data_IF_594371442365
#
_entry.id   IF_594371442365
#
_cell.length_a   1.000
_cell.length_b   1.000
_cell.length_c   1.000
_cell.angle_alpha   90.00
_cell.angle_beta   90.00
_cell.angle_gamma   90.00
#
_symmetry.space_group_name_H-M   'P 1'
#
loop_
_entity.id
_entity.type
_entity.pdbx_description
1 polymer ?
#
# COMPACT_ATOMS: atom_id res chain seq x y z
N UNK A 1 14.69 34.09 36.86
CA UNK A 1 15.53 32.91 37.15
C UNK A 1 14.03 31.40 35.76
N UNK A 2 12.70 31.91 36.79
CA UNK A 2 12.15 30.32 36.42
C UNK A 2 11.26 30.30 35.36
N UNK A 3 11.31 31.67 34.67
CA UNK A 3 10.32 31.54 33.60
C UNK A 3 11.13 30.91 32.48
N UNK A 4 12.27 31.07 32.60
CA UNK A 4 13.52 31.29 31.15
C UNK A 4 13.76 29.76 31.48
N UNK A 5 13.57 28.94 32.39
CA UNK A 5 13.45 26.76 32.60
C UNK A 5 12.19 26.61 32.02
N UNK A 6 11.52 27.25 32.08
CA UNK A 6 9.73 26.86 31.92
C UNK A 6 9.75 26.88 30.47
N UNK A 7 9.91 27.82 29.62
CA UNK A 7 10.15 28.01 28.34
C UNK A 7 10.74 27.29 27.24
N UNK A 8 12.31 27.20 28.13
CA UNK A 8 13.44 26.24 27.74
C UNK A 8 12.61 24.61 27.40
N UNK A 9 12.19 24.22 28.75
CA UNK A 9 11.38 23.00 28.70
C UNK A 9 9.79 22.80 27.73
N UNK A 10 9.43 23.67 27.49
CA UNK A 10 8.59 24.19 26.50
C UNK A 10 9.13 23.65 25.03
N UNK A 11 10.28 24.73 24.49
CA UNK A 11 10.59 24.32 23.48
C UNK A 11 11.58 23.07 23.53
N UNK A 12 11.93 22.44 24.76
CA UNK A 12 12.19 20.50 24.25
C UNK A 12 10.85 19.89 23.84
N UNK A 13 10.20 20.29 24.53
CA UNK A 13 8.94 18.92 24.47
C UNK A 13 8.26 19.05 22.93
N UNK A 14 8.42 20.50 22.00
CA UNK A 14 7.66 20.74 20.45
C UNK A 14 9.69 19.58 19.65
N UNK A 15 10.19 19.19 20.51
CA UNK A 15 11.45 18.26 19.57
C UNK A 15 11.67 16.91 19.84
N UNK A 16 10.24 16.51 20.22
CA UNK A 16 10.10 15.43 20.06
C UNK A 16 9.29 14.76 18.78
N UNK A 17 10.12 15.15 17.44
CA UNK A 17 9.67 14.41 16.67
C UNK A 17 9.75 12.88 17.00
N UNK A 18 8.35 12.59 16.64
CA UNK A 18 7.79 11.08 16.86
C UNK A 18 8.32 10.54 15.45
N UNK A 19 9.49 10.26 15.54
CA UNK A 19 9.76 8.93 15.02
C UNK A 19 9.16 7.91 15.00
N UNK A 20 8.07 8.08 14.54
CA UNK A 20 7.07 6.75 14.86
C UNK A 20 7.91 5.89 14.04
N UNK A 21 8.91 4.96 14.59
CA UNK A 21 9.49 3.72 14.54
C UNK A 21 8.78 2.57 14.43
N UNK A 22 6.98 2.74 14.18
CA UNK A 22 6.61 1.42 14.00
C UNK A 22 6.75 1.15 12.88
N UNK A 23 7.57 0.15 12.36
CA UNK A 23 7.43 -0.21 11.21
C UNK A 23 6.94 -1.87 10.67
N UNK A 24 6.05 -2.22 11.72
CA UNK A 24 4.80 -3.49 11.31
C UNK A 24 3.66 -2.13 11.61
N UNK A 25 2.73 -2.79 10.59
CA UNK A 25 1.76 -2.30 10.09
C UNK A 25 0.35 -2.35 11.45
N UNK A 26 0.62 -1.22 12.73
CA UNK A 26 0.18 -1.55 13.73
C UNK A 26 0.12 -2.58 14.36
N UNK A 27 0.69 -3.55 13.89
CA UNK A 27 0.76 -4.86 14.32
C UNK A 27 -0.90 -5.70 13.90
N UNK A 28 -1.58 -5.34 13.30
CA UNK A 28 -2.52 -5.62 12.95
C UNK A 28 -2.61 -6.86 12.41
N UNK A 29 -3.03 -8.08 12.70
CA UNK A 29 -3.58 -9.21 11.39
C UNK A 29 -4.31 -9.50 10.48
N UNK A 30 -4.31 -9.56 9.25
CA UNK A 30 -5.53 -9.90 8.47
C UNK A 30 -5.64 -11.44 8.03
N UNK A 31 -6.47 -11.28 8.18
CA UNK A 31 -7.43 -13.04 8.15
C UNK A 31 -7.94 -13.48 6.89
N UNK A 32 -6.60 -13.53 6.28
CA UNK A 32 -6.69 -14.56 4.60
C UNK A 32 -4.94 -14.97 4.51
N UNK A 33 -5.34 -16.07 3.01
CA UNK A 33 -4.16 -17.01 2.78
C UNK A 33 -3.09 -16.17 2.09
N UNK A 34 -2.27 -16.20 1.16
CA UNK A 34 -1.45 -15.37 0.38
C UNK A 34 -2.54 -16.18 -1.04
N UNK A 35 -2.43 -16.87 -1.25
CA UNK A 35 -3.76 -17.71 -2.16
C UNK A 35 -5.17 -17.09 -2.63
N UNK A 36 -5.72 -16.31 -1.63
CA UNK A 36 -7.20 -16.04 -1.16
C UNK A 36 -6.61 -14.19 -2.35
N UNK A 37 -5.84 -14.19 -2.46
CA UNK A 37 -5.47 -12.46 -2.75
C UNK A 37 -4.70 -12.66 -4.24
N UNK A 38 -4.19 -13.86 -4.52
CA UNK A 38 -3.73 -14.08 -6.04
C UNK A 38 -4.42 -14.06 -7.30
N UNK A 39 -4.13 -13.17 -8.30
CA UNK A 39 -5.00 -13.13 -8.92
C UNK A 39 -5.33 -11.31 -9.53
N UNK A 40 -6.41 -11.39 -10.77
CA UNK A 40 -6.64 -10.10 -11.47
C UNK A 40 -8.17 -9.52 -10.34
N UNK A 41 -7.91 -8.38 -10.32
CA UNK A 41 -8.33 -7.35 -9.18
C UNK A 41 -8.79 -5.88 -9.66
N UNK A 42 -9.93 -5.44 -9.83
CA UNK A 42 -10.16 -3.84 -10.25
C UNK A 42 -10.51 -2.69 -9.00
N UNK A 43 -9.44 -2.09 -9.34
CA UNK A 43 -9.72 -0.67 -8.64
C UNK A 43 -11.10 -0.59 -8.26
N UNK A 44 -12.24 -0.50 -7.67
CA UNK A 44 -13.34 -0.02 -7.71
C UNK A 44 -13.69 1.45 -6.94
N UNK A 45 -12.80 1.60 -5.58
CA UNK A 45 -12.54 3.06 -4.89
C UNK A 45 -11.13 3.22 -4.27
N UNK A 46 -11.09 4.47 -4.02
CA UNK A 46 -10.09 5.35 -3.60
C UNK A 46 -10.85 5.73 -1.96
N UNK A 47 -9.93 5.44 -0.84
CA UNK A 47 -9.95 6.40 0.57
C UNK A 47 -9.06 7.43 0.30
N UNK A 48 -9.00 8.66 0.42
CA UNK A 48 -8.07 9.74 0.32
C UNK A 48 -7.57 9.96 1.78
N UNK A 49 -6.73 10.43 2.16
CA UNK A 49 -5.86 10.88 3.27
C UNK A 49 -7.30 11.81 3.82
N UNK A 50 -6.88 12.05 5.26
CA UNK A 50 -7.59 13.57 5.72
C UNK A 50 -7.24 15.13 5.25
N UNK A 51 -6.03 14.86 5.41
CA UNK A 51 -5.26 16.56 5.20
C UNK A 51 -4.83 16.05 3.34
N UNK A 52 -5.02 15.23 2.69
CA UNK A 52 -4.87 15.38 1.12
C UNK A 52 -5.35 16.63 0.60
N UNK A 53 -5.31 17.31 -0.09
CA UNK A 53 -6.09 18.34 -0.61
C UNK A 53 -7.21 17.83 -1.75
N UNK A 54 -8.46 18.09 -1.86
CA UNK A 54 -9.63 18.09 -2.47
C UNK A 54 -9.11 18.00 -3.76
N UNK A 55 -8.26 18.16 -4.54
CA UNK A 55 -8.27 18.02 -6.17
C UNK A 55 -8.71 16.90 -6.66
N UNK A 56 -9.86 17.43 -7.27
CA UNK A 56 -10.98 16.34 -7.54
C UNK A 56 -10.33 15.30 -9.24
N UNK A 57 -8.86 15.42 -9.29
CA UNK A 57 -8.38 14.53 -10.51
C UNK A 57 -9.05 13.78 -10.54
N UNK A 58 -9.35 12.96 -11.88
CA UNK A 58 -9.80 11.48 -11.78
C UNK A 58 -9.08 10.07 -11.10
N UNK A 59 -9.64 10.06 -10.33
CA UNK A 59 -9.07 8.59 -9.97
C UNK A 59 -8.89 7.71 -11.40
N UNK A 60 -7.55 7.50 -11.77
CA UNK A 60 -7.39 6.09 -12.57
C UNK A 60 -8.06 5.09 -12.18
N UNK A 61 -8.47 3.67 -12.92
CA UNK A 61 -9.33 2.63 -12.39
C UNK A 61 -8.51 1.92 -12.91
N UNK A 62 -7.81 0.91 -12.55
CA UNK A 62 -6.72 0.15 -13.42
C UNK A 62 -7.20 -1.25 -12.50
N UNK A 63 -6.99 -2.06 -13.82
CA UNK A 63 -6.70 -3.81 -13.49
C UNK A 63 -5.52 -3.49 -12.83
N UNK A 64 -5.42 -4.86 -11.79
CA UNK A 64 -4.39 -5.01 -11.08
C UNK A 64 -4.11 -6.36 -10.97
N UNK A 65 -2.78 -7.26 -11.03
CA UNK A 65 -3.08 -8.71 -10.95
C UNK A 65 -2.20 -8.88 -9.70
N UNK A 66 -2.49 -9.44 -8.98
CA UNK A 66 -1.33 -9.80 -7.88
C UNK A 66 -0.92 -10.85 -7.63
N UNK A 67 0.55 -11.67 -7.76
CA UNK A 67 1.13 -12.50 -7.84
C UNK A 67 1.97 -12.54 -6.63
N UNK A 68 2.34 -14.36 -6.33
CA UNK A 68 3.46 -14.35 -5.34
C UNK A 68 4.59 -14.94 -6.35
N UNK A 69 5.98 -14.32 -5.54
CA UNK A 69 6.85 -14.50 -6.14
C UNK A 69 8.09 -14.68 -4.74
N UNK A 70 9.21 -15.20 -4.61
CA UNK A 70 10.31 -15.43 -3.58
C UNK A 70 11.11 -14.14 -3.69
N UNK A 71 12.55 -14.11 -3.09
CA UNK A 71 13.08 -13.51 -2.91
C UNK A 71 14.20 -13.55 -4.49
N UNK A 72 14.60 -14.60 -4.52
CA UNK A 72 15.29 -14.75 -5.74
C UNK A 72 14.79 -14.32 -7.06
N UNK A 73 13.08 -14.91 -7.09
CA UNK A 73 12.57 -14.09 -8.56
C UNK A 73 13.06 -12.92 -8.19
N UNK A 74 12.94 -12.45 -7.41
CA UNK A 74 13.18 -10.77 -7.34
C UNK A 74 14.61 -10.18 -7.44
N UNK A 75 15.57 -10.92 -6.57
CA UNK A 75 16.94 -11.05 -7.56
C UNK A 75 16.94 -10.99 -8.68
N UNK A 76 16.41 -12.25 -8.66
CA UNK A 76 17.11 -12.41 -10.82
C UNK A 76 16.50 -11.03 -11.62
N UNK A 77 15.04 -10.51 -11.29
CA UNK A 77 14.86 -9.58 -11.89
C UNK A 77 15.30 -8.29 -11.88
N UNK A 78 15.79 -7.81 -10.92
CA UNK A 78 16.68 -6.69 -10.44
C UNK A 78 17.93 -7.38 -10.98
N UNK A 79 18.63 -7.98 -11.10
CA UNK A 79 19.88 -8.04 -11.44
C UNK A 79 19.85 -7.94 -13.19
N UNK A 80 18.96 -8.93 -13.81
CA UNK A 80 18.51 -9.09 -15.22
C UNK A 80 18.30 -7.78 -15.57
N UNK A 81 17.36 -6.48 -14.86
CA UNK A 81 17.23 -5.65 -15.48
C UNK A 81 18.28 -4.29 -14.68
N UNK A 82 19.04 -4.15 -13.85
CA UNK A 82 19.90 -3.71 -13.12
C UNK A 82 21.53 -3.81 -13.45
N UNK A 83 22.16 -3.34 -14.40
CA UNK A 83 23.05 -3.46 -14.85
C UNK A 83 24.23 -2.08 -13.86
N UNK A 84 23.77 -2.20 -12.70
CA UNK A 84 24.25 -1.72 -11.75
C UNK A 84 24.64 -2.06 -10.19
N UNK A 85 25.83 -2.78 -10.29
CA UNK A 85 25.78 -3.38 -8.83
C UNK A 85 25.81 -2.32 -7.84
N UNK A 86 25.71 -1.23 -7.72
CA UNK A 86 25.35 -0.28 -6.23
C UNK A 86 23.66 -0.52 -5.53
N UNK A 87 22.85 -1.02 -6.65
CA UNK A 87 21.75 -1.15 -5.73
C UNK A 87 21.61 -2.88 -5.37
N UNK A 88 22.09 -3.44 -5.85
CA UNK A 88 22.15 -5.23 -5.21
C UNK A 88 22.18 -5.55 -3.26
N UNK A 89 22.55 -4.35 -2.76
CA UNK A 89 23.04 -4.30 -1.32
C UNK A 89 21.50 -4.01 -0.85
N UNK A 90 20.82 -3.17 -1.48
CA UNK A 90 19.63 -3.03 -0.95
C UNK A 90 18.30 -4.02 -0.83
N UNK A 91 18.85 -5.01 -1.71
CA UNK A 91 17.73 -6.18 -1.84
C UNK A 91 18.41 -7.52 -1.46
N UNK A 92 19.97 -7.68 -1.52
CA UNK A 92 20.31 -8.95 -0.14
C UNK A 92 20.09 -9.41 0.98
N UNK A 93 19.43 -8.13 1.46
CA UNK A 93 18.68 -8.03 2.88
C UNK A 93 17.40 -8.65 3.29
N UNK A 94 16.78 -8.31 1.62
CA UNK A 94 15.37 -8.59 1.51
C UNK A 94 15.04 -10.02 2.00
N UNK A 95 14.66 -10.85 2.64
CA UNK A 95 13.76 -12.58 3.08
C UNK A 95 12.11 -12.18 4.05
N UNK A 96 11.59 -13.22 3.36
CA UNK A 96 9.96 -13.92 3.04
C UNK A 96 9.38 -13.46 1.64
N UNK A 97 7.98 -13.92 2.00
CA UNK A 97 7.29 -13.86 0.80
C UNK A 97 7.41 -12.31 0.25
N UNK A 98 7.33 -12.37 -1.67
CA UNK A 98 7.45 -10.88 -2.06
C UNK A 98 6.05 -11.11 -2.60
N UNK A 99 5.03 -9.64 -2.60
CA UNK A 99 3.66 -9.91 -3.14
C UNK A 99 4.38 -9.09 -4.24
N UNK A 100 4.35 -9.20 -5.68
CA UNK A 100 3.78 -8.59 -6.55
C UNK A 100 2.41 -7.90 -7.39
N UNK A 101 2.52 -6.47 -7.58
CA UNK A 101 1.43 -6.24 -7.76
C UNK A 101 1.50 -5.23 -9.13
N UNK A 102 1.12 -5.80 -10.43
CA UNK A 102 1.31 -5.19 -11.86
C UNK A 102 0.15 -4.45 -12.00
N UNK A 103 0.18 -3.38 -11.79
CA UNK A 103 -1.17 -2.27 -12.98
C UNK A 103 -1.15 -2.34 -14.44
N UNK A 104 -2.50 -2.36 -14.70
CA UNK A 104 -2.39 -2.28 -16.04
C UNK A 104 -3.37 -0.79 -16.25
N UNK A 105 -2.32 0.01 -17.02
CA UNK A 105 -2.93 0.91 -17.52
C UNK A 105 -2.21 1.37 -19.05
N UNK A 106 -2.22 2.75 -19.60
CA UNK A 106 -1.63 3.29 -20.69
C UNK A 106 -0.22 2.72 -20.42
N UNK A 107 0.20 3.37 -19.46
CA UNK A 107 1.66 2.67 -19.13
C UNK A 107 1.50 1.92 -17.60
N UNK A 108 1.76 0.58 -18.23
CA UNK A 108 1.72 -0.44 -17.05
C UNK A 108 2.83 -0.20 -15.98
N UNK A 109 2.70 -0.87 -14.74
CA UNK A 109 3.98 -0.36 -13.99
C UNK A 109 3.86 -1.55 -13.15
N UNK A 110 4.77 -2.13 -11.92
CA UNK A 110 4.86 -3.56 -11.70
C UNK A 110 5.37 -2.74 -9.85
N UNK A 111 4.45 -3.02 -8.79
CA UNK A 111 5.16 -2.71 -7.45
C UNK A 111 5.23 -4.23 -6.92
N UNK A 112 6.78 -4.27 -6.33
CA UNK A 112 6.94 -5.27 -5.13
C UNK A 112 7.23 -4.84 -4.35
N UNK A 113 6.48 -5.76 -3.23
CA UNK A 113 6.25 -5.07 -2.00
C UNK A 113 6.99 -6.82 -1.10
N UNK A 114 7.68 -6.75 -0.01
CA UNK A 114 8.28 -8.05 0.69
C UNK A 114 7.21 -7.85 1.84
N UNK A 115 7.01 -9.12 2.35
CA UNK A 115 6.17 -9.39 3.49
C UNK A 115 6.97 -9.13 4.75
N UNK A 116 6.22 -8.48 6.23
CA UNK A 116 6.98 -7.98 7.39
C UNK A 116 6.78 -9.25 8.07
N UNK A 117 7.86 -9.84 8.54
CA UNK A 117 7.89 -10.97 9.41
C UNK A 117 6.82 -10.56 10.80
N UNK A 118 6.27 -11.66 11.08
CA UNK A 118 5.49 -11.56 12.31
C UNK A 118 3.63 -10.98 12.61
N UNK A 119 3.43 -10.33 10.90
CA UNK A 119 2.51 -9.36 10.74
C UNK A 119 1.64 -9.84 9.32
N UNK A 120 0.74 -10.53 9.36
CA UNK A 120 0.01 -11.28 8.02
C UNK A 120 -0.49 -9.65 7.48
N UNK A 121 -0.34 -10.21 6.41
CA UNK A 121 -0.91 -9.03 5.40
C UNK A 121 -0.32 -7.72 5.23
N UNK A 122 0.87 -7.79 6.18
CA UNK A 122 1.51 -6.16 6.46
C UNK A 122 3.10 -6.80 5.16
N UNK A 123 3.24 -5.78 4.01
CA UNK A 123 3.96 -5.64 3.42
C UNK A 123 4.50 -4.49 2.98
N UNK A 124 5.97 -4.36 2.57
CA UNK A 124 6.93 -2.68 2.47
C UNK A 124 7.22 -3.06 1.03
N UNK A 125 6.55 -1.84 0.48
CA UNK A 125 6.75 -1.49 -0.84
C UNK A 125 8.64 -1.35 -1.32
N UNK A 126 9.33 -2.22 -2.20
CA UNK A 126 10.84 -2.18 -2.17
C UNK A 126 11.21 -1.48 -3.65
N UNK A 127 10.42 -2.07 -4.64
CA UNK A 127 10.43 -1.22 -5.67
C UNK A 127 9.57 -1.04 -6.49
N UNK A 128 9.44 0.33 -7.46
CA UNK A 128 8.24 0.76 -8.18
C UNK A 128 8.96 0.23 -9.65
N UNK A 129 8.70 -0.38 -10.91
CA UNK A 129 8.76 -0.13 -12.14
C UNK A 129 8.00 0.11 -12.81
N UNK A 130 7.95 1.00 -14.30
CA UNK A 130 7.57 1.37 -15.13
C UNK A 130 7.36 0.47 -16.03
N UNK A 131 6.84 -0.40 -16.71
CA UNK A 131 6.87 -1.43 -17.79
C UNK A 131 7.68 -0.61 -19.26
N UNK A 132 7.17 0.33 -19.38
CA UNK A 132 7.47 1.35 -20.85
C UNK A 132 8.89 1.64 -20.65
N UNK A 133 9.37 1.54 -19.90
CA UNK A 133 10.69 2.17 -19.34
C UNK A 133 11.87 0.72 -18.81
N UNK A 134 12.79 0.50 -20.03
CA UNK A 134 13.45 -0.18 -19.56
C UNK A 134 14.75 0.35 -18.93
N UNK A 135 14.80 1.43 -18.53
CA UNK A 135 15.91 1.87 -17.40
C UNK A 135 15.37 1.89 -15.56
N UNK A 136 15.96 1.19 -14.91
CA UNK A 136 15.62 1.07 -13.59
C UNK A 136 16.33 2.22 -12.89
N UNK A 137 17.07 3.35 -13.85
CA UNK A 137 17.51 3.97 -13.02
C UNK A 137 16.06 5.04 -12.47
N UNK A 138 15.49 5.09 -13.04
CA UNK A 138 13.65 5.45 -12.97
C UNK A 138 13.10 4.76 -11.86
N UNK A 139 12.98 3.54 -11.40
CA UNK A 139 12.54 2.63 -10.12
C UNK A 139 12.81 3.66 -9.09
N UNK A 140 11.77 3.93 -8.36
CA UNK A 140 11.72 4.65 -7.21
C UNK A 140 11.62 3.36 -6.04
N UNK A 141 12.76 3.54 -5.36
CA UNK A 141 12.75 2.58 -3.81
C UNK A 141 11.65 3.56 -3.35
N UNK A 142 10.72 2.29 -2.55
CA UNK A 142 10.00 2.82 -1.69
C UNK A 142 10.25 2.52 -0.04
N UNK A 143 10.20 2.79 0.90
CA UNK A 143 9.94 2.14 2.22
C UNK A 143 9.11 2.53 2.88
N UNK A 144 7.77 2.51 1.67
CA UNK A 144 5.89 2.67 2.14
C UNK A 144 5.57 1.39 2.43
N UNK A 145 4.80 1.79 4.07
CA UNK A 145 4.32 0.06 4.38
C UNK A 145 3.11 0.39 3.84
N UNK A 146 2.68 -1.00 3.74
CA UNK A 146 1.33 -1.14 3.23
C UNK A 146 0.38 -2.66 3.63
N UNK A 147 -0.70 -2.51 4.10
CA UNK A 147 -1.37 -4.01 4.29
C UNK A 147 -2.21 -4.31 3.60
N UNK A 148 -2.46 -5.34 3.46
CA UNK A 148 -3.62 -5.90 3.24
C UNK A 148 -4.67 -6.21 3.71
N UNK A 149 -5.92 -6.23 3.45
CA UNK A 149 -7.45 -7.32 4.23
C UNK A 149 -8.65 -7.51 2.80
N UNK A 150 -8.56 -8.89 3.17
CA UNK A 150 -9.42 -9.18 2.63
C UNK A 150 -11.12 -9.39 3.30
N UNK A 151 -12.03 -8.95 2.70
CA UNK A 151 -13.42 -8.48 3.46
C UNK A 151 -14.37 -9.82 2.63
N UNK A 152 -14.65 -10.32 3.63
CA UNK A 152 -15.78 -11.04 3.29
C UNK A 152 -17.02 -10.30 3.44
N UNK A 153 -17.39 -10.63 2.18
CA UNK A 153 -19.10 -9.73 2.23
C UNK A 153 -20.53 -10.74 1.69
N UNK A 154 -21.66 -11.12 2.41
CA UNK A 154 -22.64 -11.56 1.97
C UNK A 154 -22.96 -11.51 0.68
N UNK A 155 -23.06 -10.50 0.28
CA UNK A 155 -23.47 -9.82 -1.55
C UNK A 155 -22.99 -11.03 -2.77
N UNK A 156 -23.59 -11.45 -3.42
CA UNK A 156 -23.30 -12.68 -4.50
C UNK A 156 -21.65 -12.29 -5.34
N UNK A 157 -21.24 -11.24 -5.16
CA UNK A 157 -20.39 -10.50 -5.70
C UNK A 157 -18.59 -10.75 -5.57
N UNK A 158 -18.72 -11.05 -4.29
CA UNK A 158 -17.66 -12.21 -3.42
C UNK A 158 -16.64 -10.95 -2.98
N UNK A 159 -15.67 -11.03 -2.27
CA UNK A 159 -15.15 -10.37 -1.29
C UNK A 159 -14.24 -8.54 -1.58
N UNK A 160 -13.80 -8.13 -0.97
CA UNK A 160 -13.16 -7.11 -1.03
C UNK A 160 -11.98 -6.97 -0.89
N UNK A 161 -11.11 -6.61 -1.93
CA UNK A 161 -9.50 -6.68 -1.20
C UNK A 161 -9.31 -5.06 -0.91
N UNK A 162 -8.62 -5.00 0.27
CA UNK A 162 -8.47 -3.44 1.15
C UNK A 162 -6.92 -3.44 0.64
N UNK A 163 -6.04 -2.49 0.06
CA UNK A 163 -4.79 -1.75 0.16
C UNK A 163 -5.21 -0.71 1.41
N UNK A 164 -4.37 -0.71 2.32
CA UNK A 164 -4.36 0.09 3.29
C UNK A 164 -2.79 0.91 3.03
N UNK A 165 -2.79 2.11 2.77
CA UNK A 165 -1.17 2.80 2.63
C UNK A 165 -0.73 3.59 3.76
N UNK A 166 -0.05 3.50 4.33
CA UNK A 166 0.03 4.60 5.41
C UNK A 166 1.38 5.89 5.15
N UNK A 167 0.90 5.59 4.00
CA UNK A 167 1.26 7.28 2.81
C UNK A 167 0.81 8.25 3.20
N UNK A 168 0.91 9.64 2.60
CA UNK A 168 0.60 11.08 2.79
C UNK A 168 -1.13 10.77 1.80
N UNK A 169 -0.64 10.34 0.93
CA UNK A 169 -2.10 11.07 0.05
C UNK A 169 -3.46 10.32 -0.23
N UNK A 170 -3.42 8.65 0.05
CA UNK A 170 -4.41 7.84 -0.16
C UNK A 170 -4.28 6.75 1.01
N UNK A 171 -5.40 6.81 1.83
CA UNK A 171 -5.69 5.82 3.28
C UNK A 171 -6.01 4.18 2.73
N UNK A 172 -6.49 4.34 1.62
CA UNK A 172 -7.07 2.66 1.01
C UNK A 172 -7.31 2.64 -0.43
N UNK A 173 -6.88 1.88 -0.69
CA UNK A 173 -7.19 1.52 -2.46
C UNK A 173 -8.37 -0.10 -2.07
N UNK A 174 -9.32 0.41 -2.96
CA UNK A 174 -10.79 -1.18 -2.87
C UNK A 174 -10.55 -1.75 -4.07
N UNK A 175 -10.37 -2.77 -3.94
CA UNK A 175 -10.85 -3.66 -4.94
C UNK A 175 -11.98 -4.49 -4.95
N UNK A 176 -12.31 -5.09 -6.18
CA UNK A 176 -13.16 -6.55 -6.54
C UNK A 176 -12.65 -7.42 -7.73
N UNK A 177 -12.98 -8.27 -7.66
CA UNK A 177 -12.94 -9.18 -8.61
C UNK A 177 -14.10 -8.71 -10.47
N UNK A 178 -14.83 -8.03 -10.12
CA UNK A 178 -15.77 -7.48 -10.96
C UNK A 178 -15.36 -5.58 -10.88
N UNK A 179 -15.93 -5.00 -12.25
CA UNK A 179 -15.78 -3.49 -12.49
C UNK A 179 -16.76 -3.27 -11.79
N UNK A 180 -16.75 -1.62 -11.07
CA UNK A 180 -18.06 -1.03 -10.34
C UNK A 180 -18.01 -1.37 -9.12
N UNK A 181 -18.75 -0.88 -8.27
CA UNK A 181 -19.36 -0.83 -7.01
C UNK A 181 -20.18 0.56 -6.69
N UNK A 182 -21.11 0.38 -5.98
CA UNK A 182 -22.17 1.41 -5.74
C UNK A 182 -21.64 1.12 -3.99
N UNK A 183 -22.13 3.06 -3.89
CA UNK A 183 -21.78 3.31 -2.26
C UNK A 183 -22.54 2.93 -1.30
N UNK A 184 -23.09 2.11 -1.42
CA UNK A 184 -24.16 0.91 -0.47
C UNK A 184 -23.26 0.00 0.05
N UNK A 185 -22.61 -0.62 -1.37
CA UNK A 185 -22.11 -1.70 -1.15
C UNK A 185 -20.44 -1.88 -0.65
N UNK A 186 -19.67 -0.27 -0.22
CA UNK A 186 -18.73 0.16 0.50
C UNK A 186 -18.76 -0.02 1.75
N UNK A 187 -20.00 0.05 2.49
CA UNK A 187 -20.85 0.07 3.98
C UNK A 187 -19.36 -0.90 4.58
N UNK A 188 -19.51 -1.89 4.23
CA UNK A 188 -18.44 -2.85 5.03
C UNK A 188 -17.04 -2.14 5.26
N UNK A 189 -16.20 -2.13 3.94
CA UNK A 189 -15.33 -1.33 4.27
C UNK A 189 -14.89 0.00 4.96
N UNK A 190 -16.10 1.04 4.92
CA UNK A 190 -16.15 1.64 5.98
C UNK A 190 -16.18 1.67 7.49
N UNK A 191 -16.82 0.58 7.79
CA UNK A 191 -16.64 0.02 9.08
C UNK A 191 -15.78 -0.47 9.46
N UNK A 192 -15.10 -1.33 8.69
CA UNK A 192 -13.65 -1.67 8.76
C UNK A 192 -12.31 -0.67 9.23
N UNK A 193 -12.47 0.04 8.26
CA UNK A 193 -11.66 1.43 7.73
C UNK A 193 -11.62 2.32 8.87
N UNK A 194 -12.94 2.66 9.67
CA UNK A 194 -13.16 3.53 10.90
C UNK A 194 -12.85 2.64 12.01
N UNK A 195 -13.25 1.53 12.30
CA UNK A 195 -12.48 0.60 13.70
C UNK A 195 -10.95 0.57 13.29
N UNK A 196 -10.41 0.78 11.86
CA UNK A 196 -8.59 0.44 12.05
C UNK A 196 -8.18 1.92 12.40
N UNK A 197 -8.55 2.88 11.49
CA UNK A 197 -8.01 4.04 11.17
C UNK A 197 -8.69 5.53 12.28
N UNK A 198 -10.25 5.09 12.32
CA UNK A 198 -10.83 6.21 12.93
C UNK A 198 -11.59 6.78 11.68
N UNK A 199 -12.47 7.59 11.80
CA UNK A 199 -13.58 8.05 10.78
C UNK A 199 -12.64 8.78 9.41
N UNK A 200 -13.34 8.15 8.43
CA UNK A 200 -12.74 7.96 7.05
C UNK A 200 -13.60 8.92 5.97
N UNK A 201 -12.47 9.69 5.06
CA UNK A 201 -13.10 10.71 4.16
C UNK A 201 -13.93 9.67 2.82
N UNK A 202 -15.55 10.29 2.42
CA UNK A 202 -16.05 9.37 1.43
C UNK A 202 -14.96 9.31 0.39
N UNK A 203 -15.33 7.94 -0.13
CA UNK A 203 -14.24 7.30 -1.09
C UNK A 203 -14.55 7.67 -2.70
N UNK A 204 -13.74 7.81 -3.25
CA UNK A 204 -14.40 8.20 -4.56
C UNK A 204 -14.23 7.00 -5.45
N UNK A 205 -15.61 6.88 -6.11
CA UNK A 205 -15.99 5.88 -6.57
C UNK A 205 -15.08 5.51 -8.24
N UNK A 206 -14.69 4.83 -8.35
CA UNK A 206 -14.17 4.26 -9.72
C UNK A 206 -15.35 4.09 -10.67
N UNK A 207 -15.98 5.27 -12.03
CA UNK A 207 -16.98 5.52 -12.77
C UNK A 207 -16.07 5.26 -14.13
N UNK A 208 -16.59 3.99 -14.67
CA UNK A 208 -16.34 4.13 -16.11
C UNK A 208 -16.57 5.04 -17.01
#
# INVERSE_FOLDING_TARGET
>A
MAIFFTLLYLLLLTKTEAKIKNKTCNDFQANFTMKDVIGPWHVVAIIPEKLFPDTRKKITCYKVEFSETDTAGLRWLVNNTLQNTSKTDTISGIKGTILRQRYHSERPFDVWSRSIAGVNGCFQQVISLDATKSKLSEAHTHDDMMQLHLLQTNDKTGPFLLQMLWGRMISAVIYRQHEGVTQDELKPVFELMSKLRGPQRIPRICTN
#
